data_IF_531169439168
#
_entry.id   IF_531169439168
#
_cell.length_a   1.000
_cell.length_b   1.000
_cell.length_c   1.000
_cell.angle_alpha   90.00
_cell.angle_beta   90.00
_cell.angle_gamma   90.00
#
_symmetry.space_group_name_H-M   'P 1'
#
loop_
_entity.id
_entity.type
_entity.pdbx_description
1 polymer ?
#
# COMPACT_ATOMS: atom_id res chain seq x y z
N UNK A 1 8.91 -21.96 7.23
CA UNK A 1 8.41 -23.02 6.09
C UNK A 1 9.82 -23.80 6.52
N UNK A 2 9.53 -24.67 6.83
CA UNK A 2 10.91 -26.16 6.28
C UNK A 2 10.59 -26.86 4.82
N UNK A 3 11.34 -25.99 3.37
CA UNK A 3 11.08 -26.49 2.40
C UNK A 3 12.02 -27.82 2.16
N UNK A 4 11.79 -28.87 2.60
CA UNK A 4 12.25 -30.05 1.56
C UNK A 4 12.47 -30.24 0.37
N UNK A 5 13.66 -30.66 0.07
CA UNK A 5 13.99 -30.69 -1.60
C UNK A 5 13.43 -32.13 -1.90
N UNK A 6 12.28 -31.68 -3.22
CA UNK A 6 11.83 -33.04 -3.80
C UNK A 6 12.96 -33.44 -4.55
N UNK A 7 13.13 -34.68 -4.33
CA UNK A 7 13.68 -35.57 -5.54
C UNK A 7 13.26 -36.12 -6.62
N UNK A 8 11.69 -36.68 -6.80
CA UNK A 8 11.07 -37.08 -7.57
C UNK A 8 9.35 -37.12 -7.01
N UNK A 9 8.43 -37.68 -7.77
CA UNK A 9 7.47 -38.57 -7.42
C UNK A 9 7.46 -39.66 -7.03
N UNK A 10 6.33 -40.30 -5.99
CA UNK A 10 6.44 -41.44 -6.01
C UNK A 10 5.74 -42.30 -7.25
N UNK A 11 5.82 -42.79 -8.20
CA UNK A 11 5.18 -43.33 -9.22
C UNK A 11 3.98 -44.29 -8.88
N UNK A 12 3.75 -44.66 -7.42
CA UNK A 12 2.50 -45.32 -7.10
C UNK A 12 1.58 -44.21 -6.40
N UNK A 13 1.76 -43.93 -5.79
CA UNK A 13 1.36 -42.86 -4.77
C UNK A 13 0.87 -41.49 -5.80
N UNK A 14 1.82 -40.71 -6.25
CA UNK A 14 2.15 -39.60 -6.73
C UNK A 14 2.39 -38.48 -5.57
N UNK A 15 2.49 -39.33 -3.99
CA UNK A 15 3.20 -38.14 -3.43
C UNK A 15 4.95 -37.75 -3.85
N UNK A 16 5.14 -36.71 -3.35
CA UNK A 16 6.77 -36.01 -3.64
C UNK A 16 7.78 -36.73 -2.80
N UNK A 17 8.94 -37.44 -3.35
CA UNK A 17 9.73 -37.96 -2.62
C UNK A 17 10.67 -37.00 -2.06
N UNK A 18 11.06 -36.69 -0.21
CA UNK A 18 11.39 -35.59 0.05
C UNK A 18 13.22 -36.25 0.46
N UNK A 19 14.00 -35.31 0.42
CA UNK A 19 15.18 -35.51 0.64
C UNK A 19 15.42 -35.54 1.87
N UNK A 20 15.10 -36.52 2.36
CA UNK A 20 15.77 -36.53 4.38
C UNK A 20 16.96 -36.43 4.40
N UNK A 21 17.84 -36.55 3.15
CA UNK A 21 19.63 -36.33 4.34
C UNK A 21 19.64 -34.58 4.25
N UNK A 22 19.22 -33.56 3.47
CA UNK A 22 19.61 -32.21 3.60
C UNK A 22 18.39 -31.58 4.04
N UNK A 23 18.95 -30.85 5.67
CA UNK A 23 17.97 -30.11 6.41
C UNK A 23 16.85 -29.32 5.38
N UNK A 24 15.88 -29.19 5.29
CA UNK A 24 15.12 -27.99 4.58
C UNK A 24 15.62 -27.10 4.92
N UNK A 25 15.93 -25.98 3.84
CA UNK A 25 16.48 -24.88 3.80
C UNK A 25 15.99 -24.60 2.56
N UNK A 26 15.43 -23.16 2.99
CA UNK A 26 15.48 -22.11 1.72
C UNK A 26 16.83 -21.82 1.22
N UNK A 27 16.48 -22.70 -0.11
CA UNK A 27 18.26 -22.14 -0.75
C UNK A 27 18.16 -20.88 -1.36
N UNK A 28 18.54 -19.88 -1.25
CA UNK A 28 19.06 -18.88 -1.98
C UNK A 28 18.66 -19.19 -3.21
N UNK A 29 18.04 -18.63 -4.09
CA UNK A 29 18.05 -19.25 -5.51
C UNK A 29 18.83 -17.91 -6.07
N UNK A 30 19.91 -16.63 -5.67
CA UNK A 30 20.40 -16.11 -5.90
C UNK A 30 21.69 -15.68 -4.85
N UNK A 31 22.21 -16.57 -4.27
CA UNK A 31 23.30 -15.73 -3.10
C UNK A 31 23.88 -14.51 -3.32
N UNK A 32 23.88 -13.59 -2.01
CA UNK A 32 24.75 -12.53 -2.39
C UNK A 32 23.65 -11.23 -2.97
N UNK A 33 22.03 -11.88 -3.43
CA UNK A 33 21.21 -10.88 -3.35
C UNK A 33 20.35 -10.34 -2.08
N UNK A 34 20.10 -9.08 -2.07
CA UNK A 34 19.23 -8.89 -0.58
C UNK A 34 18.08 -9.75 -1.03
N UNK A 35 17.31 -10.04 0.33
CA UNK A 35 15.97 -10.63 0.56
C UNK A 35 15.54 -10.07 1.23
N UNK A 36 15.74 -8.95 2.08
CA UNK A 36 14.90 -8.27 2.54
C UNK A 36 13.84 -7.60 1.54
N UNK A 37 13.04 -7.32 2.71
CA UNK A 37 11.80 -6.16 2.34
C UNK A 37 11.18 -5.17 3.30
N UNK A 38 11.30 -4.21 2.36
CA UNK A 38 11.09 -2.90 3.64
C UNK A 38 9.52 -2.38 4.06
N UNK A 39 8.45 -3.31 3.65
CA UNK A 39 7.09 -3.62 3.82
C UNK A 39 6.31 -4.95 3.47
N UNK A 40 5.55 -5.58 4.07
CA UNK A 40 4.50 -5.97 3.60
C UNK A 40 3.33 -6.08 3.83
N UNK A 41 2.30 -6.34 2.30
CA UNK A 41 1.23 -5.91 2.85
C UNK A 41 0.34 -7.36 2.40
N UNK A 42 -0.54 -7.92 3.32
CA UNK A 42 -1.51 -8.98 3.63
C UNK A 42 -3.19 -8.81 3.28
N UNK A 43 -3.31 -9.39 2.16
CA UNK A 43 -5.09 -9.10 1.73
C UNK A 43 -5.58 -10.69 2.08
N UNK A 44 -6.04 -10.63 3.32
CA UNK A 44 -6.90 -11.58 3.48
C UNK A 44 -6.28 -12.83 4.23
N UNK A 45 -4.86 -12.81 4.18
CA UNK A 45 -4.08 -14.16 4.60
C UNK A 45 -3.87 -14.20 6.20
N UNK A 46 -3.53 -15.55 6.29
CA UNK A 46 -2.72 -16.11 7.71
C UNK A 46 -1.26 -16.76 7.56
N UNK A 47 -0.72 -16.31 8.72
CA UNK A 47 0.53 -16.58 9.20
C UNK A 47 0.14 -18.58 9.92
N UNK A 48 1.15 -19.14 9.27
CA UNK A 48 0.83 -20.20 10.05
C UNK A 48 0.80 -20.72 11.33
N UNK A 49 2.00 -20.22 11.77
CA UNK A 49 2.36 -19.96 13.19
C UNK A 49 2.50 -18.43 13.60
N UNK A 50 2.13 -17.47 14.33
CA UNK A 50 2.47 -16.24 15.25
C UNK A 50 3.94 -16.57 15.55
N UNK A 51 4.85 -17.89 16.27
CA UNK A 51 6.00 -17.41 16.54
C UNK A 51 7.18 -17.40 15.09
N UNK A 52 6.12 -17.67 13.98
CA UNK A 52 7.33 -17.06 13.60
C UNK A 52 7.72 -15.68 13.11
N UNK A 53 7.58 -14.68 13.63
CA UNK A 53 7.44 -13.70 13.51
C UNK A 53 8.63 -12.98 15.01
N UNK A 54 9.67 -12.58 14.49
CA UNK A 54 10.51 -12.25 14.91
C UNK A 54 10.74 -10.72 15.06
N UNK A 55 11.36 -10.17 16.53
CA UNK A 55 11.77 -8.78 16.63
C UNK A 55 13.06 -8.60 15.35
N UNK A 56 12.68 -7.43 14.85
CA UNK A 56 13.36 -6.98 13.50
C UNK A 56 12.47 -7.25 12.16
N UNK A 57 11.90 -8.26 12.14
CA UNK A 57 10.85 -8.57 10.75
C UNK A 57 10.39 -7.03 10.31
N UNK A 58 10.25 -7.44 8.92
CA UNK A 58 9.72 -6.50 7.90
C UNK A 58 8.44 -6.04 8.44
N UNK A 59 8.13 -4.63 8.46
CA UNK A 59 6.63 -3.95 8.85
C UNK A 59 5.80 -4.41 7.96
N UNK A 60 4.77 -4.81 8.71
CA UNK A 60 3.52 -5.15 7.90
C UNK A 60 2.26 -4.35 8.11
N UNK A 61 1.24 -4.29 7.07
CA UNK A 61 0.15 -4.09 6.88
C UNK A 61 -0.63 -5.16 6.64
N UNK A 62 -1.92 -4.99 7.29
CA UNK A 62 -3.20 -6.32 6.85
C UNK A 62 -4.40 -6.09 6.25
N UNK A 63 -5.08 -6.64 5.82
CA UNK A 63 -6.82 -6.28 4.88
C UNK A 63 -7.61 -7.42 5.72
N UNK A 64 -8.51 -7.56 6.02
CA UNK A 64 -9.28 -8.94 6.68
C UNK A 64 -10.89 -8.89 6.71
N UNK A 65 -11.65 -9.50 6.37
CA UNK A 65 -12.83 -9.58 6.39
C UNK A 65 -13.04 -10.12 7.79
N UNK A 66 -13.79 -9.76 8.93
CA UNK A 66 -13.96 -10.79 9.95
C UNK A 66 -14.62 -11.95 9.36
N UNK A 67 -15.36 -12.39 8.61
CA UNK A 67 -16.30 -13.22 8.56
C UNK A 67 -15.66 -14.15 6.95
N UNK A 68 -14.14 -14.72 7.06
CA UNK A 68 -13.31 -14.74 5.92
C UNK A 68 -13.79 -16.05 6.45
N UNK A 69 -13.97 -17.02 5.69
CA UNK A 69 -14.28 -18.16 5.70
C UNK A 69 -13.52 -19.28 5.32
N UNK A 70 -12.45 -18.84 4.72
CA UNK A 70 -11.03 -19.63 4.15
C UNK A 70 -10.02 -19.73 5.08
N UNK A 71 -9.49 -18.01 5.92
CA UNK A 71 -8.80 -17.90 6.31
C UNK A 71 -9.31 -16.69 7.98
N UNK A 72 -8.90 -17.32 8.66
CA UNK A 72 -9.59 -16.92 10.20
C UNK A 72 -8.63 -15.46 10.05
N UNK A 73 -10.17 -14.63 10.79
CA UNK A 73 -9.68 -13.32 11.23
C UNK A 73 -8.17 -13.18 12.46
N UNK A 74 -9.05 -14.12 13.32
CA UNK A 74 -7.97 -13.99 14.64
C UNK A 74 -7.55 -15.70 14.60
N UNK A 75 -6.71 -16.62 15.20
CA UNK A 75 -6.65 -17.40 15.74
C UNK A 75 -7.71 -18.43 15.50
N UNK A 76 -7.61 -19.84 14.27
CA UNK A 76 -8.77 -20.81 13.86
C UNK A 76 -8.47 -21.78 12.96
N UNK A 77 -8.77 -22.63 12.78
CA UNK A 77 -8.98 -23.26 11.37
C UNK A 77 -9.17 -22.59 10.49
N UNK A 78 -8.07 -22.80 9.25
CA UNK A 78 -8.61 -22.87 7.74
C UNK A 78 -8.69 -24.68 7.84
N UNK A 79 -10.01 -24.44 6.58
CA UNK A 79 -10.82 -25.26 5.96
C UNK A 79 -10.74 -25.12 4.08
N UNK A 80 -10.31 -26.56 3.87
CA UNK A 80 -10.26 -26.53 2.55
C UNK A 80 -11.18 -27.30 2.07
N UNK A 81 -12.54 -26.50 0.78
CA UNK A 81 -13.28 -27.96 0.71
C UNK A 81 -12.50 -28.27 -0.59
N UNK A 82 -12.86 -29.71 -0.28
CA UNK A 82 -12.54 -31.17 -1.26
C UNK A 82 -13.81 -32.10 -1.60
N UNK A 83 -14.27 -31.66 -2.71
CA UNK A 83 -15.39 -32.57 -3.21
C UNK A 83 -16.80 -32.33 -2.20
N UNK A 84 -16.67 -30.76 -2.56
CA UNK A 84 -18.05 -30.15 -1.82
C UNK A 84 -18.36 -30.25 -0.26
N UNK A 85 -16.91 -30.98 0.27
CA UNK A 85 -17.11 -30.22 1.85
C UNK A 85 -15.55 -29.93 2.36
N UNK A 86 -16.12 -29.41 3.50
CA UNK A 86 -14.88 -28.44 4.20
C UNK A 86 -13.72 -29.61 4.80
N UNK A 87 -13.01 -29.59 4.81
CA UNK A 87 -11.96 -30.10 6.00
C UNK A 87 -10.87 -29.04 7.10
N UNK A 88 -11.19 -29.37 7.84
CA UNK A 88 -9.98 -28.62 8.62
C UNK A 88 -8.93 -29.28 8.25
N UNK A 89 -7.75 -28.38 8.11
CA UNK A 89 -6.23 -28.82 7.76
C UNK A 89 -5.47 -28.24 9.00
N UNK A 90 -5.31 -27.12 9.32
CA UNK A 90 -4.30 -26.50 10.56
C UNK A 90 -4.65 -25.08 10.89
N UNK A 91 -4.68 -25.24 12.33
CA UNK A 91 -5.13 -23.54 13.16
C UNK A 91 -3.62 -22.91 12.83
N UNK A 92 -4.00 -21.63 12.74
CA UNK A 92 -2.71 -20.43 12.06
C UNK A 92 -3.89 -19.13 12.68
N UNK A 93 -2.76 -18.43 12.65
CA UNK A 93 -2.55 -16.98 13.22
C UNK A 93 -3.39 -16.13 12.26
N UNK A 94 -4.05 -15.79 12.32
CA UNK A 94 -5.10 -14.60 11.21
C UNK A 94 -4.79 -13.34 11.07
N UNK A 95 -4.99 -12.44 10.10
CA UNK A 95 -4.27 -10.89 10.11
C UNK A 95 -3.87 -10.17 11.19
N UNK A 96 -5.51 -10.45 12.61
CA UNK A 96 -5.78 -9.86 13.40
C UNK A 96 -4.71 -10.16 14.65
N UNK A 97 -4.22 -11.48 14.99
CA UNK A 97 -3.56 -12.11 15.82
C UNK A 97 -2.01 -11.43 15.12
N UNK A 98 -1.80 -12.11 14.02
CA UNK A 98 -0.92 -11.65 13.54
C UNK A 98 0.09 -10.39 13.68
N UNK A 99 -1.03 -9.07 13.34
CA UNK A 99 -0.86 -7.83 13.44
C UNK A 99 -0.06 -7.39 14.93
N UNK A 100 -0.85 -8.04 15.50
CA UNK A 100 -1.05 -7.84 17.34
C UNK A 100 0.33 -8.05 18.06
N UNK A 101 1.58 -9.44 17.07
CA UNK A 101 2.40 -9.76 17.69
C UNK A 101 3.55 -9.11 17.17
N UNK A 102 3.28 -8.68 15.36
CA UNK A 102 4.19 -7.41 15.00
C UNK A 102 4.09 -6.14 15.11
N UNK A 103 2.76 -5.68 15.74
CA UNK A 103 3.22 -4.57 16.97
C UNK A 103 3.89 -4.68 18.31
N UNK A 104 3.56 -5.75 18.76
CA UNK A 104 4.29 -6.03 19.79
C UNK A 104 5.37 -5.97 20.03
N UNK A 105 5.70 -7.10 18.98
CA UNK A 105 7.60 -6.98 18.47
C UNK A 105 8.32 -5.43 18.34
N UNK A 106 7.25 -4.47 18.00
CA UNK A 106 8.18 -3.51 17.49
C UNK A 106 7.91 -3.12 16.26
N UNK A 107 7.92 -4.19 15.30
CA UNK A 107 8.38 -4.46 14.15
C UNK A 107 7.32 -3.53 13.16
N UNK A 108 6.16 -3.02 13.72
CA UNK A 108 5.77 -2.00 13.12
C UNK A 108 5.69 -0.38 13.44
N UNK A 109 7.12 -0.35 14.37
CA UNK A 109 7.10 0.81 14.61
C UNK A 109 7.82 1.86 13.30
N UNK A 110 8.16 1.58 12.76
CA UNK A 110 8.32 2.48 11.44
C UNK A 110 7.54 2.88 10.94
N UNK A 111 5.68 2.57 10.73
CA UNK A 111 5.00 2.85 10.06
C UNK A 111 4.31 3.94 10.85
N UNK A 112 4.84 4.52 12.02
CA UNK A 112 4.50 5.57 12.92
C UNK A 112 3.98 4.98 14.42
N UNK A 113 4.82 5.44 15.67
CA UNK A 113 4.75 5.05 16.94
C UNK A 113 3.20 5.67 17.55
N UNK A 114 3.08 7.12 16.84
CA UNK A 114 1.79 8.03 16.70
C UNK A 114 0.60 7.24 16.02
N UNK A 115 -0.90 7.03 16.65
CA UNK A 115 -1.94 6.83 15.95
C UNK A 115 -1.42 7.87 14.89
N UNK A 116 -1.94 7.13 13.82
CA UNK A 116 -2.66 7.81 12.83
C UNK A 116 -3.79 8.12 12.24
N UNK A 117 -3.82 9.74 12.56
CA UNK A 117 -5.18 10.02 12.46
C UNK A 117 -6.33 10.41 11.21
N UNK A 118 -5.59 9.93 9.96
CA UNK A 118 -6.62 10.14 9.04
C UNK A 118 -7.52 9.06 8.82
N UNK A 119 -8.59 9.42 8.38
CA UNK A 119 -10.29 9.15 8.69
C UNK A 119 -9.91 7.31 8.28
N UNK A 120 -9.34 6.57 7.53
CA UNK A 120 -9.31 5.08 7.75
C UNK A 120 -8.30 4.49 8.75
N UNK A 121 -7.56 5.53 9.52
CA UNK A 121 -7.09 5.24 10.17
C UNK A 121 -7.43 4.84 11.88
N UNK A 122 -8.37 6.12 11.83
CA UNK A 122 -9.53 6.33 12.96
C UNK A 122 -10.37 5.09 12.90
N UNK A 123 -11.09 4.85 11.60
CA UNK A 123 -12.36 3.98 11.39
C UNK A 123 -11.13 2.88 11.73
N UNK A 124 -10.02 2.14 11.41
CA UNK A 124 -9.51 0.97 11.33
C UNK A 124 -9.55 0.58 13.16
N UNK A 125 -8.94 1.54 13.38
CA UNK A 125 -9.10 1.23 15.12
C UNK A 125 -10.60 1.22 15.79
N UNK A 126 -11.49 1.67 15.58
CA UNK A 126 -12.73 1.74 16.01
C UNK A 126 -13.60 0.87 15.84
N UNK A 127 -12.93 0.18 14.44
CA UNK A 127 -13.83 -1.60 14.19
C UNK A 127 -13.86 -2.03 15.49
N UNK A 128 -15.41 -2.73 15.55
CA UNK A 128 -15.83 -3.35 16.87
C UNK A 128 -15.31 -4.86 16.78
N UNK A 129 -14.54 -4.93 16.05
CA UNK A 129 -13.85 -6.71 15.82
C UNK A 129 -12.21 -6.33 15.87
N UNK A 130 -11.75 -4.79 15.90
CA UNK A 130 -10.32 -4.67 16.06
C UNK A 130 -9.88 -4.89 17.42
N UNK A 131 -10.02 -5.77 18.22
CA UNK A 131 -10.11 -6.14 19.93
C UNK A 131 -8.59 -5.65 19.99
N UNK A 132 -8.66 -4.57 21.33
CA UNK A 132 -7.22 -3.93 21.26
C UNK A 132 -6.94 -2.74 20.72
N UNK A 133 -7.85 -2.05 19.62
CA UNK A 133 -7.96 -1.33 18.75
C UNK A 133 -5.88 -0.87 18.01
N UNK A 134 -5.62 -2.31 17.69
CA UNK A 134 -4.21 -2.84 17.05
C UNK A 134 -4.39 -1.86 15.98
N UNK A 135 -3.34 -1.09 15.58
CA UNK A 135 -2.68 -0.15 14.07
C UNK A 135 -2.02 -1.69 13.20
N UNK A 136 -2.52 -0.66 11.88
CA UNK A 136 -1.79 -1.56 11.15
C UNK A 136 -2.82 -2.61 10.14
N UNK A 137 -4.26 -3.11 10.57
CA UNK A 137 -4.71 -3.94 10.33
C UNK A 137 -6.41 -3.08 10.06
N UNK A 138 -6.69 -3.14 8.81
CA UNK A 138 -8.23 -2.87 8.36
C UNK A 138 -9.15 -3.75 8.29
N UNK A 139 -10.08 -3.79 8.80
CA UNK A 139 -10.61 -4.68 9.09
C UNK A 139 -12.37 -4.04 8.41
N UNK A 140 -12.76 -5.30 7.75
CA UNK A 140 -13.99 -5.17 6.52
C UNK A 140 -15.25 -5.54 7.28
N UNK A 141 -15.92 -4.23 7.32
CA UNK A 141 -17.47 -5.09 7.98
C UNK A 141 -17.98 -5.65 6.86
N UNK A 142 -18.13 -6.78 6.43
CA UNK A 142 -18.51 -7.41 5.66
C UNK A 142 -20.08 -7.91 6.23
N UNK A 143 -21.29 -8.40 5.73
CA UNK A 143 -22.27 -9.05 6.02
C UNK A 143 -22.22 -10.15 6.18
N UNK A 144 -22.55 -10.93 7.77
CA UNK A 144 -22.19 -12.40 8.26
C UNK A 144 -22.90 -13.21 7.38
N UNK A 145 -22.24 -14.17 7.07
CA UNK A 145 -22.83 -15.09 6.09
C UNK A 145 -23.75 -15.82 6.37
N UNK A 146 -24.59 -15.98 4.93
CA UNK A 146 -25.83 -16.69 5.25
C UNK A 146 -25.50 -18.19 5.63
N UNK A 147 -26.27 -18.97 6.74
CA UNK A 147 -26.15 -20.27 7.00
C UNK A 147 -26.19 -21.06 6.32
N UNK A 148 -26.84 -21.06 5.11
CA UNK A 148 -27.05 -22.04 3.76
C UNK A 148 -26.33 -21.45 2.66
N UNK A 149 -25.15 -20.36 3.01
CA UNK A 149 -23.92 -20.66 2.14
C UNK A 149 -22.71 -19.86 2.89
N UNK A 150 -22.24 -20.85 3.78
CA UNK A 150 -21.54 -19.90 4.52
C UNK A 150 -19.74 -19.40 4.12
N UNK A 151 -19.88 -20.00 3.00
CA UNK A 151 -18.65 -19.44 1.71
C UNK A 151 -19.06 -18.41 1.10
N UNK A 152 -19.91 -18.13 0.92
CA UNK A 152 -20.41 -17.26 -0.23
C UNK A 152 -19.73 -15.68 0.85
N UNK A 153 -18.45 -15.38 -0.33
CA UNK A 153 -17.93 -13.73 -0.60
C UNK A 153 -17.76 -12.84 0.43
N UNK A 154 -17.40 -13.59 1.68
CA UNK A 154 -16.60 -12.30 2.57
C UNK A 154 -15.52 -12.34 2.94
N UNK A 155 -14.62 -13.44 2.01
CA UNK A 155 -12.85 -13.24 2.38
C UNK A 155 -12.66 -12.36 0.90
N UNK A 156 -13.30 -11.75 0.16
CA UNK A 156 -12.48 -10.85 -0.81
C UNK A 156 -13.27 -9.56 -1.19
N UNK A 157 -12.98 -8.55 -0.36
CA UNK A 157 -14.24 -7.50 -0.67
C UNK A 157 -14.12 -6.72 -1.94
N UNK A 158 -13.05 -6.38 -2.24
CA UNK A 158 -12.46 -6.06 -3.22
C UNK A 158 -12.54 -6.73 -4.57
N UNK A 159 -13.36 -8.18 -4.59
CA UNK A 159 -13.88 -8.95 -5.56
C UNK A 159 -15.20 -8.60 -6.34
N UNK A 160 -15.42 -8.44 -7.45
CA UNK A 160 -17.41 -8.78 -8.28
C UNK A 160 -17.50 -9.45 -9.17
N UNK A 161 -18.49 -9.85 -9.25
CA UNK A 161 -19.26 -10.03 -10.53
C UNK A 161 -19.89 -9.86 -11.32
N UNK A 162 -19.69 -9.71 -12.51
CA UNK A 162 -20.79 -9.08 -13.75
C UNK A 162 -20.53 -10.00 -14.50
N UNK A 163 -21.11 -10.85 -15.51
CA UNK A 163 -20.82 -11.49 -16.58
C UNK A 163 -20.75 -10.82 -18.28
N UNK A 164 -20.61 -9.32 -17.78
CA UNK A 164 -20.35 -8.97 -19.20
C UNK A 164 -18.70 -8.11 -18.89
N UNK A 165 -18.39 -7.62 -17.63
CA UNK A 165 -16.91 -7.58 -17.19
C UNK A 165 -16.23 -8.80 -17.19
N UNK A 166 -14.78 -8.72 -17.79
CA UNK A 166 -13.93 -9.58 -18.42
C UNK A 166 -13.06 -9.54 -16.74
N UNK A 167 -12.60 -8.42 -16.31
CA UNK A 167 -12.12 -8.18 -14.80
C UNK A 167 -12.51 -8.87 -13.63
N UNK A 168 -14.08 -9.48 -13.73
CA UNK A 168 -14.58 -10.10 -12.80
C UNK A 168 -14.31 -11.87 -12.86
N UNK A 169 -14.03 -12.04 -11.50
CA UNK A 169 -13.49 -13.23 -11.31
C UNK A 169 -14.39 -14.29 -10.47
N UNK A 170 -15.06 -13.56 -9.93
CA UNK A 170 -16.16 -15.25 -8.55
C UNK A 170 -17.44 -14.90 -8.99
N UNK A 171 -17.99 -15.47 -9.52
CA UNK A 171 -19.33 -15.52 -10.19
C UNK A 171 -20.48 -15.91 -8.58
N UNK A 172 -19.74 -16.30 -7.84
CA UNK A 172 -20.28 -16.00 -6.47
C UNK A 172 -20.63 -14.93 -5.80
N UNK A 173 -19.73 -14.23 -6.44
CA UNK A 173 -19.43 -12.61 -5.32
C UNK A 173 -20.70 -11.82 -5.61
N UNK A 174 -21.34 -11.90 -4.49
CA UNK A 174 -22.50 -10.43 -4.36
C UNK A 174 -22.65 -9.07 -4.72
N UNK A 175 -20.46 -8.72 -4.25
CA UNK A 175 -20.73 -7.16 -4.20
C UNK A 175 -20.95 -7.10 -6.04
N UNK A 176 -21.36 -5.73 -6.23
CA UNK A 176 -21.22 -4.83 -7.41
C UNK A 176 -19.79 -4.26 -7.46
N UNK A 177 -19.48 -4.43 -8.98
CA UNK A 177 -17.96 -3.14 -9.02
C UNK A 177 -18.10 -1.96 -8.07
N UNK A 178 -19.17 -0.89 -8.44
CA UNK A 178 -18.76 -0.15 -7.36
C UNK A 178 -18.35 -0.06 -6.11
N UNK A 179 -18.53 -0.91 -5.85
CA UNK A 179 -18.79 -1.13 -4.22
C UNK A 179 -17.42 -1.84 -3.95
N UNK A 180 -17.00 -3.16 -5.04
CA UNK A 180 -15.57 -3.51 -4.61
C UNK A 180 -14.80 -2.48 -5.01
N UNK A 181 -14.58 -1.31 -6.16
CA UNK A 181 -13.85 -0.22 -6.19
C UNK A 181 -14.21 0.75 -5.17
N UNK A 182 -14.90 0.85 -4.23
CA UNK A 182 -14.60 1.64 -2.88
C UNK A 182 -14.02 0.59 -2.21
N UNK A 183 -14.06 -0.44 -1.95
CA UNK A 183 -12.98 -1.41 -1.20
C UNK A 183 -11.54 -1.38 -1.66
N UNK A 184 -11.78 -1.03 -3.20
CA UNK A 184 -10.18 -0.74 -3.06
C UNK A 184 -9.54 0.62 -3.05
N UNK A 185 -10.38 1.64 -2.96
CA UNK A 185 -9.74 3.46 -2.90
C UNK A 185 -9.54 2.93 -1.54
N UNK A 186 -10.64 2.18 -0.44
CA UNK A 186 -10.11 1.94 0.92
C UNK A 186 -8.72 1.33 1.65
N UNK A 187 -8.51 0.42 0.70
CA UNK A 187 -7.25 -0.84 0.74
C UNK A 187 -5.76 0.92 0.30
N UNK A 188 -6.07 1.42 -0.81
CA UNK A 188 -4.73 2.22 -1.21
C UNK A 188 -4.84 3.27 -0.18
N UNK A 189 -5.87 4.40 0.16
CA UNK A 189 -6.01 5.28 1.25
C UNK A 189 -5.49 4.91 2.68
N UNK A 190 -5.53 3.51 3.01
CA UNK A 190 -5.31 3.23 3.96
C UNK A 190 -3.35 2.83 3.83
N UNK A 191 -2.99 1.88 2.73
CA UNK A 191 -1.71 1.49 2.36
C UNK A 191 -0.94 3.05 2.13
N UNK A 192 -1.38 4.00 1.19
CA UNK A 192 -0.30 5.03 0.69
C UNK A 192 0.26 5.45 1.99
N UNK A 193 -0.22 6.20 3.17
CA UNK A 193 0.60 6.96 3.77
C UNK A 193 1.98 5.80 4.71
N UNK A 194 1.62 4.77 4.94
CA UNK A 194 2.51 3.31 5.05
C UNK A 194 3.50 3.31 4.56
N UNK A 195 2.94 3.04 3.17
CA UNK A 195 4.52 2.89 2.11
C UNK A 195 5.13 4.14 2.35
N UNK A 196 4.44 5.14 2.66
CA UNK A 196 5.63 6.71 2.90
C UNK A 196 6.56 6.27 3.62
N UNK A 197 5.74 5.96 4.59
CA UNK A 197 7.12 5.59 6.16
C UNK A 197 8.12 4.91 6.21
N UNK A 198 7.21 3.99 5.54
CA UNK A 198 8.21 2.33 5.56
C UNK A 198 9.86 2.91 4.46
N UNK A 199 8.93 3.48 3.24
CA UNK A 199 10.23 3.53 2.49
C UNK A 199 10.97 4.85 2.94
N UNK A 200 10.24 5.83 3.42
CA UNK A 200 11.14 6.65 4.21
C UNK A 200 12.47 6.54 5.22
N UNK A 201 12.00 5.73 5.95
CA UNK A 201 13.03 5.25 6.94
C UNK A 201 14.01 4.07 6.31
N UNK A 202 13.62 3.73 5.00
CA UNK A 202 15.08 3.13 4.14
C UNK A 202 15.81 3.95 3.27
N UNK A 203 15.25 5.53 3.34
CA UNK A 203 16.28 6.90 2.84
C UNK A 203 15.83 6.83 1.47
N UNK A 204 14.73 6.14 0.84
CA UNK A 204 13.54 6.45 0.03
C UNK A 204 12.81 7.76 0.21
N UNK A 205 12.91 9.09 -0.42
CA UNK A 205 11.64 10.08 -0.20
C UNK A 205 10.79 9.51 -1.69
N UNK A 206 9.47 9.08 -0.72
CA UNK A 206 8.32 8.72 -1.77
C UNK A 206 7.41 10.28 -2.01
N UNK A 207 8.15 11.52 -2.16
CA UNK A 207 7.44 12.29 -2.47
C UNK A 207 6.43 13.14 -2.08
N UNK A 208 6.14 12.74 -0.38
CA UNK A 208 5.22 13.48 0.30
C UNK A 208 5.90 13.69 1.71
N UNK A 209 7.57 14.69 1.66
CA UNK A 209 7.82 15.30 2.52
C UNK A 209 6.79 16.30 2.73
N UNK A 210 6.81 16.22 3.81
CA UNK A 210 5.72 17.34 4.76
C UNK A 210 5.51 18.78 4.16
N UNK A 211 4.81 19.38 3.96
CA UNK A 211 4.72 20.15 3.04
C UNK A 211 5.52 21.37 3.22
N UNK A 212 6.71 21.76 2.90
CA UNK A 212 7.77 22.61 3.35
C UNK A 212 6.92 23.93 3.31
N UNK A 213 7.13 24.08 4.88
CA UNK A 213 6.18 25.76 5.73
C UNK A 213 6.76 26.65 4.89
N UNK A 214 6.32 26.84 3.42
CA UNK A 214 6.63 28.15 2.89
C UNK A 214 5.47 27.80 1.66
N UNK A 215 5.27 29.21 1.20
CA UNK A 215 4.49 29.46 0.21
C UNK A 215 4.83 29.52 -1.16
N UNK A 216 4.11 29.49 -2.13
CA UNK A 216 4.35 29.96 -3.16
C UNK A 216 3.29 30.72 -4.03
N UNK A 217 3.44 31.50 -4.90
CA UNK A 217 2.29 32.27 -5.22
C UNK A 217 3.28 32.63 -6.44
N UNK A 218 2.15 32.60 -7.77
CA UNK A 218 2.68 32.94 -9.67
C UNK A 218 1.98 33.67 -10.00
N UNK A 219 1.78 34.82 -10.17
CA UNK A 219 0.82 35.52 -10.92
C UNK A 219 1.51 36.53 -11.56
N UNK A 220 0.88 37.36 -12.48
CA UNK A 220 -0.95 37.18 -13.03
C UNK A 220 -0.61 35.06 -13.75
N UNK A 221 -1.85 34.71 -13.00
CA UNK A 221 -2.33 33.37 -13.74
C UNK A 221 -3.49 33.38 -13.95
N UNK A 222 -3.73 33.72 -15.57
CA UNK A 222 -3.48 33.03 -16.48
C UNK A 222 -2.75 34.39 -16.77
N UNK A 223 -1.40 34.06 -17.66
CA UNK A 223 -0.14 34.77 -17.56
C UNK A 223 0.17 35.04 -19.28
N UNK A 224 -0.34 36.81 -19.78
CA UNK A 224 0.27 36.79 -20.77
C UNK A 224 1.44 37.22 -21.25
N UNK A 225 2.18 37.80 -20.54
CA UNK A 225 3.66 38.79 -21.09
C UNK A 225 4.78 37.79 -19.66
N UNK A 226 4.64 38.23 -18.85
CA UNK A 226 5.66 37.45 -17.71
C UNK A 226 4.54 37.14 -16.15
N UNK A 227 5.28 36.27 -15.90
CA UNK A 227 4.34 35.66 -14.30
C UNK A 227 5.54 35.66 -13.70
N UNK A 228 5.37 36.61 -12.04
CA UNK A 228 5.85 36.97 -11.10
C UNK A 228 6.01 35.33 -10.12
N UNK A 229 6.93 34.47 -9.51
CA UNK A 229 7.65 33.61 -8.91
C UNK A 229 7.63 34.37 -7.40
N UNK A 230 6.48 34.10 -6.48
CA UNK A 230 7.50 34.51 -5.16
C UNK A 230 7.14 32.92 -4.26
N UNK A 231 8.08 33.47 -3.04
CA UNK A 231 8.21 32.52 -2.18
C UNK A 231 8.00 33.34 -1.13
N UNK A 232 7.00 33.05 -0.16
CA UNK A 232 7.08 33.18 1.48
C UNK A 232 7.56 32.61 2.56
N UNK A 233 8.67 33.00 3.11
CA UNK A 233 9.73 31.48 3.94
C UNK A 233 10.68 31.27 3.30
N UNK A 234 10.73 30.70 1.95
CA UNK A 234 12.11 30.04 1.59
C UNK A 234 12.77 31.03 0.69
N UNK A 235 13.99 30.68 0.20
CA UNK A 235 14.95 31.44 -0.99
C UNK A 235 14.75 30.53 -2.24
N UNK A 236 14.02 31.30 -3.42
CA UNK A 236 14.56 30.21 -4.65
C UNK A 236 15.28 30.21 -5.36
N UNK A 237 15.90 29.24 -5.26
CA UNK A 237 17.29 28.80 -6.09
C UNK A 237 16.94 27.96 -7.48
N UNK A 238 16.46 27.27 -8.15
CA UNK A 238 15.84 27.27 -9.62
C UNK A 238 14.30 27.46 -9.74
N UNK A 239 14.05 27.63 -10.90
CA UNK A 239 12.56 27.25 -11.67
C UNK A 239 12.88 26.62 -13.17
N UNK A 240 12.19 25.34 -13.20
CA UNK A 240 11.85 24.37 -14.26
C UNK A 240 10.39 24.92 -14.69
N UNK A 241 10.22 25.12 -15.74
CA UNK A 241 8.58 24.96 -16.67
C UNK A 241 8.98 23.99 -17.66
N UNK A 242 7.79 23.03 -17.37
CA UNK A 242 6.88 21.92 -18.44
C UNK A 242 5.85 22.47 -19.11
N UNK A 243 5.78 21.68 -20.55
CA UNK A 243 4.38 21.14 -20.30
C UNK A 243 3.66 20.63 -20.22
N UNK A 244 2.68 20.03 -20.59
CA UNK A 244 1.74 19.53 -20.62
C UNK A 244 2.37 17.48 -20.85
N UNK A 245 3.18 17.95 -21.33
CA UNK A 245 4.31 16.09 -22.56
C UNK A 245 5.58 15.95 -21.59
N UNK A 246 5.36 17.06 -20.66
CA UNK A 246 6.43 16.80 -20.04
C UNK A 246 7.64 17.55 -20.41
N UNK A 247 7.56 17.88 -21.49
CA UNK A 247 8.82 18.59 -22.31
C UNK A 247 9.05 20.06 -21.63
N UNK A 248 10.40 20.61 -21.39
CA UNK A 248 11.18 21.56 -20.80
C UNK A 248 11.18 22.78 -21.81
N UNK A 249 10.42 23.65 -21.17
CA UNK A 249 10.29 25.04 -21.87
C UNK A 249 11.18 25.72 -21.28
N UNK A 250 11.53 25.65 -20.14
CA UNK A 250 12.52 27.11 -19.33
C UNK A 250 12.66 26.76 -18.35
N UNK A 251 13.89 26.89 -18.31
CA UNK A 251 14.86 26.62 -16.99
C UNK A 251 15.77 28.00 -16.57
N UNK A 252 15.35 28.46 -15.16
CA UNK A 252 16.64 29.28 -14.23
C UNK A 252 17.02 29.01 -13.15
N UNK A 253 18.47 29.22 -13.41
CA UNK A 253 19.62 28.55 -11.81
C UNK A 253 20.13 29.33 -11.16
N UNK A 254 19.90 29.11 -10.13
CA UNK A 254 21.33 30.15 -9.35
C UNK A 254 20.39 31.44 -8.99
N UNK A 255 19.08 31.37 -8.28
CA UNK A 255 18.39 32.58 -8.41
C UNK A 255 18.74 33.03 -6.96
N UNK A 256 18.91 32.52 -5.71
CA UNK A 256 19.29 33.33 -4.77
C UNK A 256 18.14 34.41 -4.11
N UNK A 257 16.46 34.44 -4.58
CA UNK A 257 15.96 35.43 -3.99
C UNK A 257 14.89 34.73 -3.41
N UNK A 258 13.69 35.81 -3.02
CA UNK A 258 12.23 35.23 -2.30
C UNK A 258 11.53 35.42 -3.98
N UNK A 259 11.64 36.37 -4.77
CA UNK A 259 10.90 36.46 -5.88
C UNK A 259 11.71 36.00 -6.92
N UNK A 260 11.29 35.63 -8.20
CA UNK A 260 11.66 35.87 -9.46
C UNK A 260 10.81 36.02 -10.71
N UNK A 261 10.72 36.94 -12.24
CA UNK A 261 10.06 37.32 -12.78
C UNK A 261 10.61 35.87 -13.93
N UNK A 262 9.05 34.80 -14.98
CA UNK A 262 9.80 34.34 -15.78
C UNK A 262 8.71 35.04 -17.18
N UNK A 263 9.53 34.73 -17.96
CA UNK A 263 8.91 35.62 -19.57
C UNK A 263 8.11 34.45 -19.87
N UNK A 264 6.84 34.99 -20.47
CA UNK A 264 6.02 33.50 -20.97
C UNK A 264 5.89 34.13 -22.72
N UNK A 265 6.03 35.25 -22.77
CA UNK A 265 5.52 36.36 -23.84
C UNK A 265 5.79 35.20 -25.41
N UNK A 266 6.63 34.70 -25.58
CA UNK A 266 6.70 33.31 -26.82
C UNK A 266 6.21 31.99 -26.42
N UNK A 267 5.69 32.01 -25.55
CA UNK A 267 5.23 30.34 -25.27
C UNK A 267 4.09 30.15 -25.89
N UNK A 268 3.65 28.89 -26.48
CA UNK A 268 2.53 28.93 -26.79
C UNK A 268 0.84 28.94 -25.92
N UNK A 269 0.25 29.42 -26.16
CA UNK A 269 -0.97 29.31 -25.40
C UNK A 269 -1.16 27.76 -25.00
N UNK A 270 -1.42 27.40 -23.62
CA UNK A 270 -1.77 26.22 -22.66
C UNK A 270 -1.25 26.14 -21.71
N UNK A 271 -1.41 25.25 -21.03
CA UNK A 271 -0.91 24.89 -19.60
C UNK A 271 0.31 24.51 -19.38
N UNK A 272 1.10 24.25 -18.45
CA UNK A 272 2.35 24.50 -17.93
C UNK A 272 2.41 24.31 -16.65
N UNK A 273 3.26 23.21 -16.19
CA UNK A 273 4.09 22.93 -14.87
C UNK A 273 5.35 23.65 -14.78
N UNK A 274 4.77 24.55 -13.57
CA UNK A 274 5.83 24.90 -12.91
C UNK A 274 6.93 24.68 -11.68
N UNK A 275 8.18 24.01 -11.75
CA UNK A 275 8.34 23.43 -10.93
C UNK A 275 9.68 24.48 -9.66
N UNK A 276 9.34 24.80 -8.74
CA UNK A 276 9.91 25.57 -7.87
C UNK A 276 11.09 25.38 -7.06
N UNK A 277 12.33 25.14 -6.96
CA UNK A 277 13.08 24.83 -5.81
C UNK A 277 13.42 25.53 -5.07
N UNK A 278 13.79 25.54 -3.68
CA UNK A 278 13.67 26.22 -2.58
C UNK A 278 15.17 26.11 -1.86
N UNK A 279 15.74 26.72 -1.09
CA UNK A 279 16.60 26.29 -0.04
C UNK A 279 15.99 25.69 1.68
N UNK A 280 14.40 25.17 1.01
CA UNK A 280 13.63 24.36 2.25
C UNK A 280 12.88 23.24 0.98
N UNK A 281 12.88 22.97 -0.14
CA UNK A 281 12.43 21.34 -0.82
C UNK A 281 11.82 22.45 -2.07
N UNK A 282 11.49 21.93 -2.73
CA UNK A 282 10.16 22.12 -3.49
C UNK A 282 8.77 21.74 -3.63
N UNK A 283 8.20 23.23 -4.64
CA UNK A 283 6.65 23.26 -4.91
C UNK A 283 6.64 22.87 -6.47
N UNK A 284 5.16 22.72 -6.97
CA UNK A 284 5.06 23.11 -8.17
C UNK A 284 3.98 23.81 -8.33
N UNK A 285 3.91 24.37 -8.94
CA UNK A 285 2.56 25.37 -9.25
C UNK A 285 1.70 24.87 -11.00
N UNK A 286 1.11 24.94 -11.32
CA UNK A 286 0.22 24.99 -12.33
C UNK A 286 -0.14 26.71 -12.86
N UNK A 287 0.79 27.03 -13.98
CA UNK A 287 0.14 28.02 -14.93
C UNK A 287 -0.11 28.46 -16.25
N UNK A 288 -1.13 29.39 -16.45
CA UNK A 288 -1.77 29.10 -17.91
C UNK A 288 -0.84 30.06 -18.79
N UNK A 289 -1.07 29.70 -19.98
CA UNK A 289 -0.90 31.02 -20.71
C UNK A 289 -2.25 31.30 -21.65
N UNK A 290 -2.17 32.73 -21.73
CA UNK A 290 -3.33 32.91 -22.58
C UNK A 290 -2.52 33.73 -23.92
#
# INVERSE_FOLDING_TARGET
MIHTRILNSDSTTGLPIIDLTQPGRNIANAVGAPDNVNLTINLGGALADSSWTSAGDAPSISFHSRYDFYAPYYRGMVNVPIAGAFFPVVEVAGSHTAAKVANTLGNNTVLGSSMMMDPHSVLARSNSYNIGNEENIYTFNMVPPNPAMPFAVNSNPWDWWDANDPLSVNETNPNIKAQSMAYIDTIMAYTLPRVGKAMNAVGYSVGADELPDFNISVSPNPSTYSSLISSQGAMITSVSVYDVLGRPVYALENIQSSQTEIQTASWARGTYIVRIETDKGVKTSKLIRN
#
